data_IF_730607207668
#
_entry.id   IF_730607207668
#
_cell.length_a   1.000
_cell.length_b   1.000
_cell.length_c   1.000
_cell.angle_alpha   90.00
_cell.angle_beta   90.00
_cell.angle_gamma   90.00
#
_symmetry.space_group_name_H-M   'P 1'
#
loop_
_entity.id
_entity.type
_entity.pdbx_description
1 polymer ?
#
# COMPACT_ATOMS: atom_id res chain seq x y z
N UNK A 1 11.37 33.25 17.53
CA UNK A 1 12.64 32.20 18.04
C UNK A 1 12.52 31.24 17.76
N UNK A 2 12.01 30.55 18.91
CA UNK A 2 10.97 28.86 18.51
C UNK A 2 10.48 28.65 17.02
N UNK A 3 8.89 29.51 16.77
CA UNK A 3 8.62 29.34 15.23
C UNK A 3 9.30 29.71 13.76
N UNK A 4 10.40 30.54 14.21
CA UNK A 4 11.74 31.09 12.96
C UNK A 4 12.66 29.91 13.24
N UNK A 5 13.00 29.19 13.45
CA UNK A 5 13.61 27.88 13.65
C UNK A 5 12.61 26.88 13.21
N UNK A 6 12.00 26.55 13.54
CA UNK A 6 11.08 25.53 13.03
C UNK A 6 10.99 26.16 11.21
N UNK A 7 10.65 27.17 11.13
CA UNK A 7 10.27 28.08 9.18
C UNK A 7 11.87 27.30 8.94
N UNK A 8 13.21 27.37 9.20
CA UNK A 8 14.47 27.26 8.87
C UNK A 8 14.13 25.63 8.33
N UNK A 9 13.57 24.76 9.51
CA UNK A 9 13.73 23.51 9.68
C UNK A 9 12.68 22.30 8.58
N UNK A 10 11.58 23.31 8.41
CA UNK A 10 10.84 23.36 7.23
C UNK A 10 11.39 23.33 5.90
N UNK A 11 12.17 24.23 5.85
CA UNK A 11 13.00 24.80 4.12
C UNK A 11 13.60 23.47 4.23
N UNK A 12 14.73 23.00 5.33
CA UNK A 12 15.50 21.65 4.85
C UNK A 12 14.81 20.62 4.98
N UNK A 13 13.84 20.23 5.04
CA UNK A 13 13.18 19.23 4.82
C UNK A 13 12.48 19.51 3.64
N UNK A 14 12.78 20.21 2.77
CA UNK A 14 12.19 20.30 1.70
C UNK A 14 13.44 20.09 0.40
N UNK A 15 14.33 21.04 0.65
CA UNK A 15 15.78 20.35 0.18
C UNK A 15 16.05 19.22 0.41
N UNK A 16 15.79 18.61 1.23
CA UNK A 16 16.29 17.15 1.55
C UNK A 16 15.39 16.39 0.96
N UNK A 17 13.93 16.16 0.45
CA UNK A 17 13.29 15.94 -0.27
C UNK A 17 13.67 16.27 -1.92
N UNK A 18 13.94 17.17 -2.30
CA UNK A 18 14.38 17.50 -3.74
C UNK A 18 15.59 16.73 -3.99
N UNK A 19 17.05 17.06 -2.64
CA UNK A 19 17.76 15.78 -3.17
C UNK A 19 17.98 14.74 -2.85
N UNK A 20 17.36 13.88 -2.07
CA UNK A 20 16.31 12.39 -2.59
C UNK A 20 16.08 12.04 -3.71
N UNK A 21 14.99 13.07 -4.08
CA UNK A 21 14.58 13.03 -5.40
C UNK A 21 15.62 13.31 -6.43
N UNK A 22 16.25 13.79 -6.60
CA UNK A 22 18.08 13.89 -7.73
C UNK A 22 19.09 12.73 -7.15
N UNK A 23 18.60 12.01 -6.41
CA UNK A 23 19.43 10.72 -6.09
C UNK A 23 20.62 11.04 -5.25
N UNK A 24 20.90 12.20 -4.68
CA UNK A 24 21.77 12.91 -3.59
C UNK A 24 21.59 12.01 -2.17
N UNK A 25 21.25 10.78 -2.00
CA UNK A 25 21.05 10.71 -0.88
C UNK A 25 21.44 10.96 0.20
N UNK A 26 23.18 11.20 0.03
CA UNK A 26 24.25 11.84 1.58
C UNK A 26 23.58 12.79 1.85
N UNK A 27 23.25 13.77 0.38
CA UNK A 27 23.24 15.46 0.89
C UNK A 27 21.90 15.56 1.56
N UNK A 28 20.64 14.49 1.04
CA UNK A 28 18.91 14.84 1.79
C UNK A 28 19.07 13.77 3.72
N UNK A 29 19.74 13.03 3.74
CA UNK A 29 20.26 12.39 4.65
C UNK A 29 21.02 13.64 6.09
N UNK A 30 21.79 14.08 5.00
CA UNK A 30 22.60 15.26 5.90
C UNK A 30 21.37 16.14 6.48
N UNK A 31 21.00 16.83 5.77
CA UNK A 31 19.90 18.36 6.05
C UNK A 31 18.97 17.08 6.72
N UNK A 32 18.69 16.23 6.70
CA UNK A 32 17.65 15.54 7.39
C UNK A 32 17.86 15.74 9.15
N UNK A 33 19.14 14.88 9.18
CA UNK A 33 19.98 15.07 10.17
C UNK A 33 20.20 16.45 11.36
N UNK A 34 20.79 17.21 10.44
CA UNK A 34 20.63 18.84 10.99
C UNK A 34 19.27 19.07 11.53
N UNK A 35 18.06 18.82 10.99
CA UNK A 35 16.60 19.01 10.85
C UNK A 35 16.24 18.05 12.97
N UNK A 36 16.65 17.29 12.77
CA UNK A 36 16.36 16.10 13.98
C UNK A 36 16.68 16.68 14.81
N UNK A 37 18.58 16.92 14.56
CA UNK A 37 19.26 17.41 15.99
C UNK A 37 18.43 18.95 16.25
N UNK A 38 17.76 20.00 15.49
CA UNK A 38 16.79 20.86 16.83
C UNK A 38 15.84 20.38 17.09
N UNK A 39 15.08 19.44 17.01
CA UNK A 39 13.85 18.98 17.48
C UNK A 39 13.86 19.57 19.32
N UNK A 40 12.78 20.11 19.69
CA UNK A 40 12.75 20.71 20.74
C UNK A 40 12.71 19.78 21.67
N UNK A 41 12.75 20.02 23.29
CA UNK A 41 12.74 19.10 24.15
C UNK A 41 11.13 18.17 24.73
N UNK A 42 10.91 19.43 24.18
CA UNK A 42 8.94 19.26 24.16
C UNK A 42 8.66 19.84 23.09
N UNK A 43 7.91 19.50 22.34
CA UNK A 43 7.09 19.31 20.95
C UNK A 43 5.75 19.32 21.09
N UNK A 44 5.08 20.56 20.87
CA UNK A 44 3.23 20.40 20.41
C UNK A 44 3.24 20.60 18.73
N UNK A 45 2.19 19.74 18.67
CA UNK A 45 1.44 19.90 17.09
C UNK A 45 0.82 21.31 16.92
N UNK A 46 0.22 21.67 17.91
CA UNK A 46 -0.98 22.68 18.17
C UNK A 46 0.01 24.14 19.22
N UNK A 47 -0.30 25.25 18.52
CA UNK A 47 0.28 26.62 19.65
C UNK A 47 -0.16 27.44 19.73
N UNK A 48 -1.12 28.08 20.83
CA UNK A 48 -1.73 29.05 20.64
C UNK A 48 -0.71 30.07 20.20
N UNK A 49 -1.70 31.18 19.32
CA UNK A 49 -1.01 32.63 19.12
C UNK A 49 -1.95 33.78 19.36
N UNK A 50 -2.26 35.09 19.18
CA UNK A 50 -2.53 35.96 18.79
C UNK A 50 -3.68 36.06 18.08
N UNK A 51 -5.02 35.76 19.12
CA UNK A 51 -6.96 35.56 17.52
C UNK A 51 -6.58 33.98 16.99
N UNK A 52 -5.94 33.21 17.41
CA UNK A 52 -5.86 31.61 16.92
C UNK A 52 -5.14 30.65 17.18
N UNK A 53 -4.41 30.01 16.73
CA UNK A 53 -3.77 28.58 16.83
C UNK A 53 -2.88 28.74 15.18
N UNK A 54 -1.56 28.57 15.60
CA UNK A 54 -0.93 27.55 14.59
C UNK A 54 -0.70 26.12 15.12
N UNK A 55 -0.81 25.70 13.44
CA UNK A 55 -1.09 23.81 13.59
C UNK A 55 -0.27 23.50 12.60
N UNK A 56 0.48 22.67 13.05
CA UNK A 56 1.54 21.75 12.16
C UNK A 56 1.29 21.01 11.23
N UNK A 57 1.70 21.13 9.78
CA UNK A 57 0.53 19.91 8.98
C UNK A 57 1.68 19.42 7.97
N UNK A 58 1.68 18.13 7.51
CA UNK A 58 2.81 17.48 6.74
C UNK A 58 2.71 18.32 5.43
N UNK A 59 1.15 18.59 4.69
CA UNK A 59 1.19 19.38 3.27
C UNK A 59 -0.13 20.22 3.69
N UNK A 60 -0.08 21.02 2.74
CA UNK A 60 -0.95 22.02 2.47
C UNK A 60 -2.80 21.36 2.22
N UNK A 61 -2.44 20.26 1.73
CA UNK A 61 -3.49 19.37 1.43
C UNK A 61 -4.25 18.86 2.31
N UNK A 62 -3.45 18.45 3.66
CA UNK A 62 -3.66 18.19 5.17
C UNK A 62 -4.36 19.13 5.85
N UNK A 63 -4.09 20.14 5.86
CA UNK A 63 -4.27 21.57 6.21
C UNK A 63 -5.69 21.83 5.29
N UNK A 64 -5.81 21.94 4.45
CA UNK A 64 -7.40 21.85 3.73
C UNK A 64 -8.32 20.69 4.02
N UNK A 65 -7.54 19.51 4.19
CA UNK A 65 -8.98 18.88 4.66
C UNK A 65 -9.41 19.12 6.12
N UNK A 66 -8.49 19.57 6.83
CA UNK A 66 -8.49 19.47 8.69
C UNK A 66 -9.69 21.32 8.82
N UNK A 67 -9.10 22.28 7.66
CA UNK A 67 -10.13 23.11 7.50
C UNK A 67 -11.64 22.89 6.67
N UNK A 68 -11.72 22.09 5.72
CA UNK A 68 -12.94 21.41 5.10
C UNK A 68 -13.48 21.35 6.58
N UNK A 69 -12.87 20.21 7.72
CA UNK A 69 -14.05 19.52 8.68
C UNK A 69 -14.28 20.63 9.21
N UNK A 70 -13.51 20.99 9.76
CA UNK A 70 -13.95 22.47 10.89
C UNK A 70 -14.92 23.28 10.08
N UNK A 71 -15.07 23.71 9.38
CA UNK A 71 -16.56 24.08 8.56
C UNK A 71 -17.94 22.91 8.81
N UNK A 72 -17.53 22.32 8.33
CA UNK A 72 -18.97 20.87 8.97
C UNK A 72 -18.97 20.95 9.69
N UNK A 73 -18.01 20.91 11.02
CA UNK A 73 -18.29 20.98 12.31
C UNK A 73 -18.97 22.66 12.62
N UNK A 74 -18.93 23.21 12.07
CA UNK A 74 -19.58 24.38 12.53
C UNK A 74 -18.50 25.07 13.44
N UNK A 75 -16.86 25.07 14.00
CA UNK A 75 -16.36 25.51 14.03
C UNK A 75 -15.34 26.48 13.66
N UNK A 76 -15.63 27.92 14.23
CA UNK A 76 -14.99 29.08 13.85
C UNK A 76 -13.96 29.33 14.92
N UNK A 77 -12.36 28.73 13.92
CA UNK A 77 -10.95 29.02 14.74
C UNK A 77 -10.47 29.43 13.68
N UNK A 78 -9.51 30.72 13.98
CA UNK A 78 -8.56 30.94 13.02
C UNK A 78 -7.09 30.50 13.39
N UNK A 79 -6.90 29.46 12.04
CA UNK A 79 -5.59 28.68 12.09
C UNK A 79 -4.65 28.85 10.93
N UNK A 80 -3.65 29.20 11.83
CA UNK A 80 -2.42 28.89 11.23
C UNK A 80 -1.73 27.79 10.69
N UNK A 81 -1.10 27.44 9.62
CA UNK A 81 -0.94 26.41 8.88
C UNK A 81 1.16 26.61 9.20
N UNK A 82 1.55 25.78 9.44
CA UNK A 82 2.97 25.69 9.73
C UNK A 82 3.64 24.27 9.33
N UNK A 83 4.78 24.36 8.45
CA UNK A 83 5.49 22.91 8.09
C UNK A 83 5.68 21.81 9.15
N UNK A 84 4.95 20.59 9.45
CA UNK A 84 5.56 20.02 10.41
C UNK A 84 7.23 19.40 10.41
N UNK A 85 7.97 20.20 10.89
CA UNK A 85 9.60 19.58 10.11
C UNK A 85 9.62 18.85 10.45
N UNK A 86 9.66 18.37 12.20
CA UNK A 86 10.51 16.94 12.98
C UNK A 86 9.84 15.65 12.97
N UNK A 87 8.38 15.32 13.03
CA UNK A 87 8.40 14.55 12.63
C UNK A 87 8.50 14.18 10.90
N UNK A 88 8.56 14.72 10.24
CA UNK A 88 8.54 14.63 8.61
C UNK A 88 10.06 14.42 8.48
N UNK A 89 11.20 14.78 9.45
CA UNK A 89 12.05 14.65 9.06
C UNK A 89 12.64 13.03 9.42
N UNK A 90 12.23 12.48 10.47
CA UNK A 90 12.25 11.49 11.85
C UNK A 90 11.48 10.48 10.49
N UNK A 91 10.38 10.41 9.92
CA UNK A 91 9.81 10.02 8.98
C UNK A 91 10.90 9.32 7.70
N UNK A 92 11.12 10.29 7.15
CA UNK A 92 12.22 10.70 6.14
C UNK A 92 13.50 9.21 6.19
N UNK A 93 13.89 10.44 7.23
CA UNK A 93 14.92 9.03 7.81
C UNK A 93 15.04 7.57 7.83
N UNK A 94 13.71 7.41 8.93
CA UNK A 94 13.18 6.23 8.74
C UNK A 94 13.48 5.20 7.59
N UNK A 95 12.68 5.77 6.56
CA UNK A 95 12.38 5.15 4.86
C UNK A 95 13.59 5.08 4.44
N UNK A 96 14.32 6.03 4.34
CA UNK A 96 16.01 6.03 3.67
C UNK A 96 16.80 4.68 4.57
N UNK A 97 16.66 5.02 5.88
CA UNK A 97 17.25 3.62 6.48
C UNK A 97 16.32 2.29 5.88
N UNK A 98 15.24 2.11 5.73
CA UNK A 98 14.26 1.19 5.34
C UNK A 98 15.13 0.70 3.88
N UNK A 99 15.48 1.79 3.27
CA UNK A 99 15.74 1.63 1.18
C UNK A 99 17.02 1.28 1.63
N UNK A 100 17.86 1.10 2.78
CA UNK A 100 19.49 1.12 2.79
C UNK A 100 19.30 -0.25 3.74
N UNK A 101 18.70 -0.55 4.06
CA UNK A 101 18.44 -1.89 5.02
C UNK A 101 18.40 -2.16 6.17
N UNK A 102 18.86 -0.60 6.34
CA UNK A 102 19.20 -0.33 7.97
C UNK A 102 17.92 -0.39 9.01
N UNK A 103 17.56 -1.14 9.01
CA UNK A 103 15.94 -1.89 9.23
C UNK A 103 16.08 -1.39 11.28
N UNK A 104 16.97 -2.13 11.73
CA UNK A 104 17.23 -1.34 13.30
C UNK A 104 17.24 -0.18 13.44
N UNK A 105 17.93 0.82 12.91
CA UNK A 105 17.86 1.98 12.69
C UNK A 105 16.63 2.79 12.02
N UNK A 106 16.18 2.23 11.07
CA UNK A 106 14.41 2.74 11.17
C UNK A 106 13.64 2.56 12.00
N UNK A 107 13.70 1.64 12.59
CA UNK A 107 12.68 1.78 13.83
C UNK A 107 13.02 2.56 14.91
N UNK A 108 14.43 3.00 15.08
CA UNK A 108 14.75 3.89 16.13
C UNK A 108 13.64 5.64 15.49
N UNK A 109 14.09 5.99 14.61
CA UNK A 109 13.90 7.32 13.75
C UNK A 109 12.23 6.89 13.85
N UNK A 110 11.18 6.09 13.51
CA UNK A 110 10.31 6.30 13.32
C UNK A 110 9.40 5.98 14.76
N UNK A 111 9.95 5.46 15.70
CA UNK A 111 9.43 5.12 17.25
C UNK A 111 9.47 6.94 17.87
N UNK A 112 10.84 7.58 17.19
CA UNK A 112 10.95 9.09 17.57
C UNK A 112 10.31 10.14 16.93
N UNK A 113 9.78 9.58 15.88
CA UNK A 113 8.37 10.41 14.99
C UNK A 113 7.59 10.24 15.55
N UNK A 114 7.17 8.71 15.89
CA UNK A 114 5.77 8.66 16.66
C UNK A 114 5.37 9.26 17.80
N UNK A 115 6.36 9.32 18.57
CA UNK A 115 6.16 10.44 20.24
C UNK A 115 6.12 11.83 19.70
N UNK A 116 6.46 11.92 18.74
CA UNK A 116 6.03 13.51 18.47
C UNK A 116 4.66 13.71 17.73
N UNK A 117 3.88 12.55 17.18
CA UNK A 117 2.46 12.51 15.59
C UNK A 117 2.22 11.05 16.49
N UNK A 118 1.66 10.93 17.46
CA UNK A 118 0.64 9.54 17.98
C UNK A 118 -0.01 8.94 17.11
N UNK A 119 -0.61 10.13 16.33
CA UNK A 119 -2.21 9.62 15.77
C UNK A 119 -1.58 9.55 13.91
N UNK A 120 -0.61 9.74 13.45
CA UNK A 120 -0.14 9.81 11.91
C UNK A 120 0.36 8.35 11.57
N UNK A 121 -0.61 7.36 10.84
CA UNK A 121 -0.40 5.99 10.66
C UNK A 121 1.03 5.51 9.91
N UNK A 122 1.58 7.05 9.13
CA UNK A 122 2.58 6.97 8.04
C UNK A 122 3.77 6.07 8.86
N UNK A 123 3.84 6.53 10.53
CA UNK A 123 5.37 5.64 11.16
C UNK A 123 4.16 4.18 11.29
N UNK A 124 3.06 4.18 11.41
CA UNK A 124 3.11 2.49 11.45
C UNK A 124 3.10 1.51 10.38
N UNK A 125 3.00 2.42 9.77
CA UNK A 125 3.03 1.82 7.73
C UNK A 125 4.66 1.09 7.48
N UNK A 126 5.50 2.52 7.82
CA UNK A 126 6.98 2.41 7.67
C UNK A 126 7.79 1.30 8.31
N UNK A 127 7.47 1.48 9.85
CA UNK A 127 7.89 0.74 10.85
C UNK A 127 7.38 -1.06 10.99
N UNK A 128 6.03 -1.19 10.32
CA UNK A 128 5.89 -2.42 9.74
C UNK A 128 6.40 -3.11 8.81
N UNK A 129 7.03 -2.53 7.60
CA UNK A 129 8.16 -2.76 6.44
C UNK A 129 9.70 -3.25 7.05
N UNK A 130 9.81 -2.26 8.45
CA UNK A 130 11.42 -2.24 8.84
C UNK A 130 11.11 -4.12 9.64
N UNK A 131 10.00 -3.87 10.57
CA UNK A 131 9.83 -5.15 10.70
C UNK A 131 9.64 -6.40 11.05
N UNK A 132 9.22 -6.86 9.16
CA UNK A 132 9.08 -7.63 8.36
C UNK A 132 10.54 -7.80 7.89
N UNK A 133 11.27 -7.13 7.84
CA UNK A 133 13.00 -7.42 7.31
C UNK A 133 13.77 -7.89 8.56
N UNK A 134 13.32 -7.53 9.59
CA UNK A 134 13.96 -7.49 10.69
C UNK A 134 13.34 -9.54 11.21
N UNK A 135 12.59 -9.95 10.70
CA UNK A 135 11.98 -11.16 10.85
C UNK A 135 10.30 -11.10 11.83
N UNK A 136 10.05 -9.81 12.27
CA UNK A 136 8.97 -9.97 13.14
C UNK A 136 7.94 -9.12 12.87
N UNK A 137 7.19 -10.05 12.08
CA UNK A 137 6.46 -9.94 11.41
C UNK A 137 5.03 -10.56 12.40
N UNK A 138 4.86 -10.93 13.55
CA UNK A 138 4.01 -10.64 14.53
C UNK A 138 3.77 -9.15 14.74
N UNK A 139 5.32 -8.69 15.30
CA UNK A 139 4.96 -7.25 15.64
C UNK A 139 4.39 -6.26 14.18
N UNK A 140 5.27 -6.41 13.31
CA UNK A 140 4.46 -5.75 11.86
C UNK A 140 2.94 -5.93 11.59
N UNK A 141 2.22 -7.00 12.25
CA UNK A 141 0.96 -7.40 12.20
C UNK A 141 0.35 -6.82 13.01
N UNK A 142 0.65 -6.25 14.41
CA UNK A 142 0.15 -5.54 15.30
C UNK A 142 0.46 -3.98 15.33
N UNK A 143 1.36 -3.57 14.36
CA UNK A 143 1.17 -2.26 14.12
C UNK A 143 0.01 -2.11 12.56
N UNK A 144 -0.27 -2.89 12.03
CA UNK A 144 -1.04 -2.46 10.68
C UNK A 144 -2.73 -2.49 11.56
N UNK A 145 -2.83 -3.47 12.50
CA UNK A 145 -3.84 -3.42 13.75
C UNK A 145 -4.15 -1.92 14.10
N UNK A 146 -2.74 -1.59 14.45
CA UNK A 146 -3.19 -0.35 15.94
C UNK A 146 -3.21 0.85 14.95
N UNK A 147 -3.85 0.32 13.45
CA UNK A 147 -4.07 1.70 12.45
C UNK A 147 -5.31 1.85 12.43
N UNK A 148 -6.08 1.04 13.07
CA UNK A 148 -7.35 1.45 13.63
C UNK A 148 -7.97 2.45 14.51
N UNK A 149 -6.77 2.45 15.15
CA UNK A 149 -6.70 3.00 16.86
C UNK A 149 -5.91 4.47 16.79
N UNK A 150 -5.22 4.45 15.48
CA UNK A 150 -4.89 6.18 15.43
C UNK A 150 -5.93 7.52 15.75
N UNK A 151 -7.20 6.93 15.57
CA UNK A 151 -7.59 8.48 15.55
C UNK A 151 -8.76 8.21 14.71
N UNK A 152 -10.03 9.18 15.26
CA UNK A 152 -10.85 9.75 14.04
C UNK A 152 -10.60 10.17 13.02
N UNK A 153 -9.05 10.59 12.02
CA UNK A 153 -9.12 11.23 11.10
C UNK A 153 -8.27 10.24 9.96
N UNK A 154 -8.13 8.67 10.67
CA UNK A 154 -7.69 7.71 9.22
C UNK A 154 -8.44 7.91 8.19
N UNK A 155 -7.70 8.22 7.47
CA UNK A 155 -8.47 7.83 5.93
C UNK A 155 -9.12 6.72 5.59
N UNK A 156 -10.02 6.52 4.76
CA UNK A 156 -10.60 5.13 4.46
C UNK A 156 -9.02 4.68 3.49
N UNK A 157 -8.80 5.25 3.11
CA UNK A 157 -7.48 4.71 1.86
C UNK A 157 -6.65 4.81 3.13
N UNK A 158 -6.02 5.26 3.90
CA UNK A 158 -4.84 4.77 5.44
C UNK A 158 -5.46 3.07 5.63
N UNK A 159 -6.67 2.99 6.23
CA UNK A 159 -7.52 1.66 6.39
C UNK A 159 -7.57 0.64 5.87
N UNK A 160 -7.63 0.70 3.92
CA UNK A 160 -7.56 0.08 2.82
C UNK A 160 -5.56 -0.24 3.32
N UNK A 161 -4.79 0.71 2.84
CA UNK A 161 -3.84 0.39 3.33
C UNK A 161 -3.11 -0.49 4.07
N UNK A 162 -3.85 -0.31 5.22
CA UNK A 162 -3.52 -1.02 6.68
C UNK A 162 -4.10 -2.73 6.27
N UNK A 163 -5.04 -2.76 5.78
CA UNK A 163 -5.52 -4.24 5.57
C UNK A 163 -4.83 -4.98 4.44
N UNK A 164 -4.20 -4.36 3.41
CA UNK A 164 -2.99 -5.07 2.69
C UNK A 164 -2.19 -5.30 3.25
N UNK A 165 -1.46 -4.05 3.85
CA UNK A 165 -0.52 -4.59 4.79
C UNK A 165 -0.17 -5.64 5.98
N UNK A 166 -1.64 -5.95 6.30
CA UNK A 166 -1.88 -6.85 6.83
C UNK A 166 -1.43 -8.32 6.13
N UNK A 167 -2.30 -8.35 4.98
CA UNK A 167 -2.44 -9.34 4.11
C UNK A 167 -0.78 -9.60 3.68
N UNK A 168 -0.05 -9.08 3.29
CA UNK A 168 1.38 -9.25 2.94
C UNK A 168 2.04 -10.09 3.83
N UNK A 169 1.89 -9.59 5.27
CA UNK A 169 2.61 -10.17 6.30
C UNK A 169 2.06 -11.42 6.77
N UNK A 170 0.63 -11.50 6.14
CA UNK A 170 0.21 -13.00 6.18
C UNK A 170 0.45 -14.08 5.71
N UNK A 171 0.41 -13.57 4.33
CA UNK A 171 1.02 -14.54 3.46
C UNK A 171 2.64 -14.80 3.61
N UNK A 172 3.25 -13.80 3.98
CA UNK A 172 4.33 -14.38 4.04
C UNK A 172 4.74 -15.16 5.82
N UNK A 173 3.52 -15.35 6.58
CA UNK A 173 3.77 -16.43 7.75
C UNK A 173 2.81 -17.91 7.61
N UNK A 174 2.67 -17.94 5.71
CA UNK A 174 1.65 -18.72 5.10
C UNK A 174 0.14 -18.63 5.70
N UNK A 175 -0.13 -17.81 6.11
CA UNK A 175 -2.07 -18.03 6.57
C UNK A 175 -2.61 -17.52 5.43
N UNK A 176 -2.64 -17.62 4.27
CA UNK A 176 -3.55 -17.79 3.72
C UNK A 176 -4.70 -17.59 3.78
N UNK A 177 -5.93 -17.92 4.36
CA UNK A 177 -7.21 -17.87 4.38
C UNK A 177 -7.24 -15.97 5.13
N UNK A 178 -6.28 -16.09 6.51
CA UNK A 178 -6.11 -14.98 6.82
C UNK A 178 -5.60 -13.41 6.12
N UNK A 179 -4.94 -13.76 4.99
CA UNK A 179 -4.50 -13.09 4.01
C UNK A 179 -5.78 -12.36 3.09
N UNK A 180 -6.26 -13.56 2.42
CA UNK A 180 -7.67 -13.62 1.38
C UNK A 180 -8.50 -12.39 1.98
N UNK A 181 -8.36 -12.90 3.41
CA UNK A 181 -9.67 -11.86 4.14
C UNK A 181 -9.51 -10.74 4.40
N UNK A 182 -8.00 -10.20 4.68
CA UNK A 182 -7.93 -9.24 4.74
C UNK A 182 -7.30 -8.36 3.31
N UNK A 183 -7.11 -8.81 2.27
CA UNK A 183 -7.09 -8.24 0.82
C UNK A 183 -8.42 -7.88 0.47
N UNK A 184 -10.01 -8.82 1.09
CA UNK A 184 -10.66 -8.20 0.72
C UNK A 184 -11.78 -7.14 1.16
N UNK A 185 -11.25 -7.46 2.65
CA UNK A 185 -11.11 -5.99 3.18
C UNK A 185 -10.69 -5.05 3.14
N UNK A 186 -9.65 -5.01 2.35
CA UNK A 186 -9.04 -3.80 1.64
C UNK A 186 -10.17 -3.68 0.82
N UNK A 187 -10.44 -3.79 -0.39
CA UNK A 187 -11.00 -3.99 -1.51
C UNK A 187 -12.76 -3.70 -1.13
N UNK A 188 -13.26 -3.25 0.10
CA UNK A 188 -14.25 -2.89 0.87
C UNK A 188 -14.29 -1.00 0.74
N UNK A 189 -13.16 -1.02 1.03
CA UNK A 189 -12.60 0.75 0.95
C UNK A 189 -11.91 1.24 0.03
N UNK A 190 -10.77 0.27 -1.23
CA UNK A 190 -10.73 0.67 -2.22
C UNK A 190 -10.88 -0.98 -3.18
N UNK A 191 -12.03 -0.62 -3.59
CA UNK A 191 -12.52 -1.84 -4.72
C UNK A 191 -11.40 -1.67 -6.21
N UNK A 192 -11.19 -0.40 -6.42
CA UNK A 192 -9.96 -0.81 -7.69
C UNK A 192 -8.38 -1.00 -7.53
N UNK A 193 -8.15 -1.29 -6.34
CA UNK A 193 -7.27 -1.71 -5.87
C UNK A 193 -6.11 -2.77 -6.81
N UNK A 194 -5.53 -2.16 -7.60
CA UNK A 194 -5.04 -3.27 -8.69
C UNK A 194 -4.14 -4.53 -7.40
N UNK A 195 -2.96 -3.48 -6.44
CA UNK A 195 -2.53 -4.42 -5.73
C UNK A 195 -3.11 -5.43 -5.30
N UNK A 196 -4.28 -4.96 -4.50
CA UNK A 196 -5.24 -6.08 -3.59
C UNK A 196 -5.25 -7.59 -4.36
N UNK A 197 -6.19 -7.32 -5.78
CA UNK A 197 -6.09 -7.93 -6.80
C UNK A 197 -4.92 -9.02 -7.11
N UNK A 198 -4.60 -8.29 -7.26
CA UNK A 198 -3.27 -9.22 -7.77
C UNK A 198 -2.70 -10.21 -6.64
N UNK A 199 -2.54 -9.91 -5.67
CA UNK A 199 -2.20 -10.81 -4.37
C UNK A 199 -3.08 -11.93 -4.08
N UNK A 200 -4.70 -11.22 -4.50
CA UNK A 200 -5.61 -12.76 -4.18
C UNK A 200 -5.09 -13.58 -5.12
N UNK A 201 -4.78 -13.15 -6.76
CA UNK A 201 -4.38 -14.28 -7.97
C UNK A 201 -3.25 -14.89 -7.09
N UNK A 202 -2.20 -13.98 -6.48
CA UNK A 202 -0.92 -14.62 -5.93
C UNK A 202 -1.61 -15.79 -5.02
N UNK A 203 -2.48 -15.40 -4.05
CA UNK A 203 -3.17 -16.30 -2.79
C UNK A 203 -3.39 -17.67 -3.46
N UNK A 204 -4.19 -17.21 -4.84
CA UNK A 204 -4.92 -18.85 -5.39
C UNK A 204 -3.60 -19.57 -6.32
N UNK A 205 -2.50 -18.75 -6.62
CA UNK A 205 -1.21 -19.36 -7.19
C UNK A 205 -0.73 -20.30 -6.04
N UNK A 206 -0.19 -20.20 -4.75
CA UNK A 206 0.09 -20.17 -3.62
C UNK A 206 -0.57 -22.18 -3.02
N UNK A 207 -1.77 -21.61 -2.92
CA UNK A 207 -2.89 -22.70 -3.03
C UNK A 207 -3.10 -24.50 -4.20
N UNK A 208 -2.23 -23.84 -5.37
CA UNK A 208 -2.10 -24.62 -6.01
C UNK A 208 -0.66 -25.06 -6.09
N UNK A 209 0.23 -24.97 -5.29
CA UNK A 209 1.51 -24.97 -5.03
C UNK A 209 2.26 -24.43 -6.34
N UNK A 210 2.00 -23.27 -6.17
CA UNK A 210 3.32 -22.59 -6.90
C UNK A 210 4.01 -21.99 -5.60
N UNK A 211 5.30 -21.51 -6.76
CA UNK A 211 6.40 -21.26 -5.67
C UNK A 211 6.01 -20.17 -5.09
N UNK A 212 6.57 -19.55 -3.58
CA UNK A 212 6.51 -18.65 -3.70
C UNK A 212 7.52 -17.36 -4.77
N UNK A 213 7.23 -16.24 -4.85
CA UNK A 213 8.01 -15.59 -6.00
C UNK A 213 8.20 -13.89 -5.37
N UNK A 214 8.89 -13.37 -5.98
CA UNK A 214 9.12 -11.83 -5.07
C UNK A 214 7.97 -10.79 -6.35
N UNK A 215 7.88 -11.44 -7.50
CA UNK A 215 7.11 -10.30 -8.42
C UNK A 215 6.17 -11.59 -9.07
N UNK A 216 5.04 -11.79 -8.22
CA UNK A 216 3.73 -12.43 -8.69
C UNK A 216 3.24 -11.83 -10.36
N UNK A 217 3.55 -10.41 -10.27
CA UNK A 217 2.95 -9.79 -11.81
C UNK A 217 3.67 -10.48 -13.46
N UNK A 218 5.25 -10.60 -12.90
CA UNK A 218 5.81 -10.89 -14.06
C UNK A 218 5.56 -12.41 -14.32
N UNK A 219 5.12 -13.83 -13.11
CA UNK A 219 4.25 -14.84 -13.32
C UNK A 219 3.31 -14.78 -14.19
N UNK A 220 3.53 -15.26 -15.76
CA UNK A 220 2.31 -15.30 -16.50
C UNK A 220 1.78 -16.31 -16.01
N UNK A 221 0.53 -15.78 -15.58
CA UNK A 221 -1.00 -16.68 -15.32
C UNK A 221 -1.04 -16.46 -16.79
N UNK A 222 -0.47 -18.13 -16.99
CA UNK A 222 -1.91 -18.61 -17.28
C UNK A 222 -2.75 -18.63 -17.42
N UNK A 223 -3.93 -17.30 -17.95
CA UNK A 223 -5.55 -17.79 -18.26
C UNK A 223 -5.54 -19.10 -18.70
N UNK A 224 -7.25 -19.64 -18.30
CA UNK A 224 -7.28 -20.81 -18.85
C UNK A 224 -6.55 -21.17 -20.46
N UNK A 225 -5.68 -22.22 -20.83
CA UNK A 225 -5.17 -22.47 -21.72
C UNK A 225 -6.31 -22.21 -23.10
N UNK A 226 -7.20 -20.70 -23.74
CA UNK A 226 -7.83 -21.07 -24.28
C UNK A 226 -7.98 -21.41 -25.50
N UNK A 227 -8.35 -22.38 -26.16
CA UNK A 227 -8.35 -23.31 -26.84
C UNK A 227 -9.33 -22.79 -28.28
N UNK A 228 -8.96 -22.41 -29.71
CA UNK A 228 -9.63 -21.94 -30.82
C UNK A 228 -10.96 -23.08 -31.11
N UNK A 229 -11.59 -22.87 -30.81
CA UNK A 229 -12.76 -24.11 -31.77
C UNK A 229 -12.38 -24.30 -33.26
N UNK A 230 -11.84 -25.10 -33.51
CA UNK A 230 -11.67 -25.24 -35.22
C UNK A 230 -13.11 -25.24 -36.20
N UNK A 231 -14.14 -25.22 -35.50
CA UNK A 231 -15.46 -25.03 -36.28
C UNK A 231 -16.27 -23.52 -36.23
N UNK A 232 -16.17 -23.10 -35.18
CA UNK A 232 -16.59 -21.79 -35.13
C UNK A 232 -15.81 -20.57 -34.42
N UNK A 233 -14.66 -20.87 -34.02
CA UNK A 233 -13.73 -20.17 -34.29
C UNK A 233 -13.58 -19.26 -32.65
N UNK A 234 -14.85 -20.09 -31.73
CA UNK A 234 -14.73 -19.48 -30.40
C UNK A 234 -13.71 -20.08 -29.48
N UNK A 235 -13.35 -19.30 -28.41
CA UNK A 235 -12.55 -19.88 -27.66
C UNK A 235 -12.77 -20.54 -26.49
N UNK A 236 -12.55 -21.43 -25.72
CA UNK A 236 -13.01 -22.38 -24.92
C UNK A 236 -12.10 -23.38 -23.88
N UNK A 237 -12.72 -23.49 -22.51
CA UNK A 237 -11.39 -24.23 -21.58
C UNK A 237 -11.38 -25.65 -21.84
N UNK A 238 -12.26 -26.15 -22.10
CA UNK A 238 -12.39 -27.55 -22.58
C UNK A 238 -12.83 -28.28 -24.24
N UNK A 239 -12.14 -28.93 -24.88
CA UNK A 239 -12.80 -29.69 -26.45
C UNK A 239 -12.76 -30.97 -26.17
N UNK A 240 -13.06 -31.59 -27.25
CA UNK A 240 -13.22 -32.89 -27.91
C UNK A 240 -12.27 -32.67 -29.18
N UNK A 241 -11.55 -33.74 -28.85
CA UNK A 241 -10.72 -34.25 -30.12
C UNK A 241 -11.39 -35.02 -31.41
N UNK A 242 -11.65 -34.65 -32.18
CA UNK A 242 -11.92 -35.42 -33.56
C UNK A 242 -11.26 -35.60 -34.69
N UNK A 243 -11.25 -36.36 -35.38
CA UNK A 243 -10.86 -36.96 -36.34
C UNK A 243 -11.72 -36.72 -38.22
N UNK A 244 -11.09 -36.06 -38.68
CA UNK A 244 -11.88 -35.62 -39.92
C UNK A 244 -10.88 -35.46 -41.16
N UNK A 245 -11.12 -36.62 -41.93
CA UNK A 245 -10.50 -37.17 -43.04
C UNK A 245 -8.60 -37.33 -42.85
N UNK A 246 -8.88 -37.92 -41.55
CA UNK A 246 -7.33 -38.76 -41.14
C UNK A 246 -6.60 -37.90 -40.49
N UNK A 247 -7.18 -36.48 -40.40
CA UNK A 247 -6.26 -35.23 -39.41
C UNK A 247 -7.35 -35.00 -38.18
N UNK A 248 -6.40 -34.76 -37.25
CA UNK A 248 -6.96 -34.38 -35.74
C UNK A 248 -7.54 -33.14 -35.84
N UNK A 249 -8.64 -32.18 -35.05
CA UNK A 249 -8.69 -31.08 -35.08
C UNK A 249 -9.26 -31.12 -33.14
N UNK A 250 -9.83 -29.89 -32.61
CA UNK A 250 -9.87 -29.94 -31.55
C UNK A 250 -11.17 -28.95 -31.50
N UNK A 251 -12.18 -29.22 -31.28
CA UNK A 251 -13.49 -28.49 -30.77
C UNK A 251 -14.61 -27.80 -30.34
N UNK A 252 -15.03 -27.18 -29.78
CA UNK A 252 -15.92 -26.65 -27.96
C UNK A 252 -17.11 -27.74 -28.12
N UNK A 253 -17.06 -28.46 -26.84
CA UNK A 253 -18.27 -29.28 -26.53
C UNK A 253 -19.96 -28.78 -26.70
N UNK A 254 -19.98 -27.35 -27.72
CA UNK A 254 -21.18 -27.10 -28.08
C UNK A 254 -21.01 -27.32 -30.08
N UNK A 255 -20.04 -27.34 -30.52
CA UNK A 255 -20.04 -27.83 -31.58
C UNK A 255 -19.80 -29.11 -32.02
N UNK A 256 -19.40 -30.20 -30.64
CA UNK A 256 -19.43 -31.18 -30.74
C UNK A 256 -20.92 -31.89 -30.37
N UNK A 257 -21.91 -31.31 -29.77
CA UNK A 257 -23.14 -31.58 -29.45
C UNK A 257 -23.66 -31.01 -30.31
N UNK A 258 -23.42 -30.76 -31.26
CA UNK A 258 -24.05 -30.06 -32.84
C UNK A 258 -23.94 -31.03 -34.10
N UNK A 259 -22.96 -31.59 -33.78
CA UNK A 259 -22.38 -32.64 -34.91
C UNK A 259 -22.75 -33.76 -34.42
N UNK A 260 -22.87 -34.36 -33.66
CA UNK A 260 -24.07 -35.51 -33.10
C UNK A 260 -25.45 -35.46 -33.21
N UNK A 261 -26.29 -34.34 -33.11
CA UNK A 261 -27.67 -33.80 -33.22
C UNK A 261 -27.98 -34.20 -35.04
N UNK A 262 -26.61 -33.87 -35.92
CA UNK A 262 -26.91 -33.33 -37.14
C UNK A 262 -26.52 -34.86 -37.90
N UNK A 263 -26.30 -36.19 -37.54
CA UNK A 263 -26.18 -37.55 -37.83
C UNK A 263 -26.98 -38.33 -38.12
N UNK A 264 -28.86 -37.71 -37.87
CA UNK A 264 -29.56 -38.63 -37.89
C UNK A 264 -30.75 -38.36 -39.68
N UNK A 265 -29.85 -37.78 -40.33
CA UNK A 265 -30.78 -37.18 -41.19
C UNK A 265 -30.17 -37.45 -42.44
N UNK A 266 -29.29 -38.40 -43.30
CA UNK A 266 -28.32 -38.37 -43.88
C UNK A 266 -28.15 -40.17 -44.63
N UNK A 267 -29.77 -40.91 -43.77
CA UNK A 267 -29.42 -42.27 -44.29
C UNK A 267 -30.73 -42.67 -44.77
N UNK A 268 -31.20 -41.48 -46.03
CA UNK A 268 -32.46 -42.50 -46.66
C UNK A 268 -31.95 -41.92 -48.28
#
# INVERSE_FOLDING_TARGET
MASEVETEDVTKVEAALEALTAGKLQQGERLLQEVIANTPETYENEEAKEGGVAIKFWSMNEFMHYVSWMQDQGTERAVKWIGNAYPRAYYYLGFLCVKQQQYAQAVEYLDKGRSLEPENPKFLFEKAQALIHLGNKEGALALYDQVVETGPHVSQAELAMARRGRGFVLIEMGKLDDAEAAFHASLELDPESEIALSELKYIAHLRQGGPMVEDFESVETTGPDLSSCAICGKDYEQGVMITVEGRPLTICKRCERRLTKKWWQFWK
#
